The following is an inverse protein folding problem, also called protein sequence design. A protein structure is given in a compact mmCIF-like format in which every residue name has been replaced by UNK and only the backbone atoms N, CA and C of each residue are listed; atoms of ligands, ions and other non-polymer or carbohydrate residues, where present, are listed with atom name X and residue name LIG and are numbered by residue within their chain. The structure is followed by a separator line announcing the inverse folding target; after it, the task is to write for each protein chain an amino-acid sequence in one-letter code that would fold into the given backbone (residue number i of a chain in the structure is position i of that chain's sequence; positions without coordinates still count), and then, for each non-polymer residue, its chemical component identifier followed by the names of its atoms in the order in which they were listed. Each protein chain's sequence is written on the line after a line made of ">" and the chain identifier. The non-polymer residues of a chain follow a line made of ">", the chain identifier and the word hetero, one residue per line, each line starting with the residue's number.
data_IF_087706815682
#
_entry.id   IF_087706815682
#
_cell.length_a   1.000
_cell.length_b   1.000
_cell.length_c   1.000
_cell.angle_alpha   90.00
_cell.angle_beta   90.00
_cell.angle_gamma   90.00
#
_symmetry.space_group_name_H-M   'P 1'
#
loop_
_entity.id
_entity.type
_entity.pdbx_description
1 polymer ?
#
# COMPACT_ATOMS: atom_id res chain seq x y z
N UNK A 1 -9.07 -6.17 -61.36
CA UNK A 1 -8.66 -4.78 -62.36
C UNK A 1 -10.26 -3.58 -62.50
N UNK A 2 -10.68 -2.62 -62.51
CA UNK A 2 -11.99 -2.24 -62.35
C UNK A 2 -12.49 -2.49 -61.27
N UNK A 3 -13.27 -1.46 -60.27
CA UNK A 3 -13.86 0.08 -60.75
C UNK A 3 -13.43 0.83 -59.53
N UNK A 4 -13.23 2.11 -59.68
CA UNK A 4 -14.04 3.31 -59.95
C UNK A 4 -14.26 4.46 -58.70
N UNK A 5 -13.36 4.95 -58.51
CA UNK A 5 -13.93 6.33 -57.32
C UNK A 5 -15.09 7.17 -57.80
N UNK A 6 -16.07 7.32 -57.21
CA UNK A 6 -16.95 8.66 -56.80
C UNK A 6 -17.17 9.22 -55.20
N UNK A 7 -16.49 10.10 -55.01
CA UNK A 7 -16.84 11.48 -55.56
C UNK A 7 -17.67 11.89 -54.23
N UNK A 8 -17.42 12.93 -53.19
CA UNK A 8 -18.23 13.98 -52.45
C UNK A 8 -17.26 15.15 -52.36
N UNK A 9 -18.04 16.47 -53.04
CA UNK A 9 -17.73 17.88 -53.09
C UNK A 9 -17.10 18.60 -52.03
N UNK A 10 -16.28 19.14 -52.08
CA UNK A 10 -16.31 20.21 -50.90
C UNK A 10 -16.78 21.01 -50.81
N UNK A 11 -17.58 21.46 -49.22
CA UNK A 11 -18.13 22.66 -48.99
C UNK A 11 -17.28 23.73 -47.57
N UNK A 12 -16.58 24.63 -48.67
CA UNK A 12 -15.56 25.30 -47.56
C UNK A 12 -16.84 26.53 -47.16
N UNK A 13 -16.94 26.19 -45.87
CA UNK A 13 -17.52 27.82 -45.18
C UNK A 13 -15.87 28.47 -44.22
N UNK A 14 -15.44 29.01 -44.71
CA UNK A 14 -14.21 29.90 -43.55
C UNK A 14 -15.06 29.98 -42.46
N UNK A 15 -14.68 29.95 -41.39
CA UNK A 15 -14.11 30.93 -40.46
C UNK A 15 -12.83 31.27 -40.47
N UNK A 16 -12.43 32.65 -40.19
CA UNK A 16 -11.11 32.83 -40.57
C UNK A 16 -10.69 33.31 -38.75
N UNK A 17 -10.30 32.69 -38.10
CA UNK A 17 -9.43 32.88 -36.77
C UNK A 17 -8.03 32.79 -36.62
N UNK A 18 -7.16 33.26 -36.08
CA UNK A 18 -5.94 32.84 -35.82
C UNK A 18 -5.49 31.92 -35.47
N UNK A 19 -5.38 30.59 -36.45
CA UNK A 19 -4.43 29.63 -36.01
C UNK A 19 -3.23 30.19 -35.36
N UNK A 20 -3.35 29.58 -33.79
CA UNK A 20 -1.73 30.08 -33.67
C UNK A 20 -1.30 28.00 -33.41
N UNK A 21 -0.32 27.87 -34.52
CA UNK A 21 0.33 26.55 -34.42
C UNK A 21 1.53 26.68 -33.05
N UNK A 22 0.97 26.08 -31.99
CA UNK A 22 1.79 26.30 -31.15
C UNK A 22 2.16 24.63 -30.86
N UNK A 23 4.31 24.52 -31.74
CA UNK A 23 5.01 23.28 -32.08
C UNK A 23 4.97 22.72 -30.05
N UNK A 24 4.93 21.20 -30.38
CA UNK A 24 4.92 20.73 -28.74
C UNK A 24 6.34 21.17 -28.06
N UNK A 25 5.93 21.73 -26.93
CA UNK A 25 6.77 22.30 -26.01
C UNK A 25 7.90 21.50 -25.96
N UNK A 26 9.28 21.25 -25.74
CA UNK A 26 9.69 20.16 -25.24
C UNK A 26 9.99 20.15 -23.91
N UNK A 27 9.73 18.86 -23.13
CA UNK A 27 9.93 18.18 -21.81
C UNK A 27 11.04 19.47 -21.45
N UNK A 28 10.63 19.83 -19.82
CA UNK A 28 11.47 20.88 -19.31
C UNK A 28 12.73 19.87 -18.66
N UNK A 29 13.79 20.15 -18.75
CA UNK A 29 15.18 19.56 -17.90
C UNK A 29 15.00 19.72 -16.46
N UNK A 30 15.07 18.56 -15.49
CA UNK A 30 15.29 18.94 -14.40
C UNK A 30 15.55 20.30 -14.08
N UNK A 31 16.90 20.51 -14.57
CA UNK A 31 17.34 21.81 -13.45
C UNK A 31 15.89 23.22 -14.28
N UNK A 32 15.43 23.46 -14.92
CA UNK A 32 14.40 24.15 -15.43
C UNK A 32 12.92 23.63 -14.59
N UNK A 33 12.40 22.56 -14.43
CA UNK A 33 11.77 22.59 -13.37
C UNK A 33 12.25 23.06 -11.60
N UNK A 34 13.44 22.56 -11.34
CA UNK A 34 14.04 23.39 -10.24
C UNK A 34 13.93 24.49 -10.21
N UNK A 35 14.47 25.34 -11.18
CA UNK A 35 14.36 26.83 -11.55
C UNK A 35 12.85 27.20 -11.50
N UNK A 36 12.17 26.95 -11.52
CA UNK A 36 10.41 26.99 -11.68
C UNK A 36 9.87 27.35 -10.45
N UNK A 37 9.95 25.68 -9.81
CA UNK A 37 10.16 25.84 -8.14
C UNK A 37 10.74 26.79 -7.42
N UNK A 38 11.69 26.89 -7.68
CA UNK A 38 12.69 28.17 -7.14
C UNK A 38 12.70 29.35 -6.90
N UNK A 39 11.61 29.82 -8.61
CA UNK A 39 10.91 30.98 -8.35
C UNK A 39 9.78 31.27 -8.10
N UNK A 40 8.81 30.21 -7.79
CA UNK A 40 7.30 30.29 -7.27
C UNK A 40 7.70 30.26 -5.78
N UNK A 41 8.76 29.39 -5.07
CA UNK A 41 8.80 29.88 -3.74
C UNK A 41 9.39 31.34 -2.92
N UNK A 42 9.72 31.93 -4.36
CA UNK A 42 10.35 33.54 -4.17
C UNK A 42 9.60 34.49 -4.58
N UNK A 43 8.49 34.34 -5.04
CA UNK A 43 7.11 34.61 -4.90
C UNK A 43 6.56 35.57 -4.03
N UNK A 44 6.73 36.43 -3.28
CA UNK A 44 5.68 37.15 -2.49
C UNK A 44 4.34 36.95 -2.74
N UNK A 45 3.62 37.26 -3.60
CA UNK A 45 2.21 36.99 -4.01
C UNK A 45 2.01 35.65 -3.80
N UNK A 46 2.57 34.57 -3.83
CA UNK A 46 2.34 33.21 -3.68
C UNK A 46 1.66 33.36 -2.02
N UNK A 47 0.58 32.41 -2.11
CA UNK A 47 0.35 32.31 -0.32
C UNK A 47 0.31 30.31 -0.47
N UNK A 48 0.57 30.14 0.62
CA UNK A 48 0.27 28.47 1.04
C UNK A 48 -1.22 28.66 0.74
N UNK A 49 -1.51 27.27 0.32
CA UNK A 49 -3.09 26.90 0.42
C UNK A 49 -3.45 26.80 1.80
N UNK A 50 -4.16 27.71 2.78
CA UNK A 50 -3.91 28.05 3.72
C UNK A 50 -5.63 27.27 3.78
N UNK A 51 -6.05 26.05 4.91
CA UNK A 51 -7.03 25.25 5.19
C UNK A 51 -8.44 26.12 5.66
N UNK A 52 -9.34 26.31 4.87
CA UNK A 52 -10.41 27.13 5.58
C UNK A 52 -11.31 26.44 5.94
N UNK A 53 -10.83 26.70 7.33
CA UNK A 53 -11.38 25.63 8.80
C UNK A 53 -13.30 26.12 8.68
N UNK A 54 -14.18 25.02 8.77
CA UNK A 54 -15.00 24.95 9.04
C UNK A 54 -15.29 24.13 10.44
N UNK A 55 -15.63 25.16 11.36
CA UNK A 55 -16.32 24.84 13.01
C UNK A 55 -17.39 24.80 12.30
N UNK A 56 -17.88 23.26 12.88
CA UNK A 56 -19.44 23.35 13.31
C UNK A 56 -20.45 22.16 12.79
N UNK A 57 -20.86 21.15 13.26
CA UNK A 57 -21.60 20.36 13.63
C UNK A 57 -22.23 19.03 13.75
N UNK A 58 -21.65 18.08 14.69
CA UNK A 58 -21.37 16.64 15.05
C UNK A 58 -22.02 15.96 14.16
N UNK A 59 -21.67 14.61 14.28
CA UNK A 59 -22.63 13.43 14.72
C UNK A 59 -21.84 12.70 15.94
N UNK A 60 -22.11 12.54 17.16
CA UNK A 60 -20.92 12.13 17.96
C UNK A 60 -21.26 10.24 18.30
N UNK A 61 -20.38 9.37 17.99
CA UNK A 61 -20.69 8.16 18.64
C UNK A 61 -19.58 8.29 20.22
N UNK A 62 -19.92 9.13 21.01
CA UNK A 62 -19.33 9.25 22.58
C UNK A 62 -19.05 7.69 22.91
N UNK A 63 -17.87 7.34 23.12
CA UNK A 63 -17.39 6.42 23.83
C UNK A 63 -17.22 7.07 25.49
N UNK A 64 -18.33 6.45 25.96
CA UNK A 64 -18.64 7.18 27.01
C UNK A 64 -18.01 5.65 28.41
N UNK A 65 -17.10 6.27 29.05
CA UNK A 65 -16.30 5.55 30.65
C UNK A 65 -17.12 5.36 31.58
N UNK A 66 -18.25 4.53 32.26
CA UNK A 66 -18.70 4.84 32.60
C UNK A 66 -19.29 3.06 33.70
N UNK A 67 -19.34 2.36 35.06
CA UNK A 67 -19.17 1.66 35.18
C UNK A 67 -20.94 1.75 35.09
N UNK A 68 -21.85 0.34 35.25
CA UNK A 68 -23.38 0.45 35.17
C UNK A 68 -23.89 -0.38 34.70
N UNK A 69 -24.78 -1.33 35.68
CA UNK A 69 -25.80 -2.31 34.92
C UNK A 69 -26.50 -2.15 34.06
N UNK A 70 -26.64 -2.45 32.71
CA UNK A 70 -27.97 -2.17 32.14
C UNK A 70 -27.93 -3.27 30.68
N UNK A 71 -28.86 -4.13 30.70
CA UNK A 71 -29.29 -5.40 29.25
C UNK A 71 -28.99 -4.57 28.28
N UNK A 72 -28.29 -4.96 26.49
CA UNK A 72 -28.89 -4.37 25.46
C UNK A 72 -28.41 -5.13 24.60
N UNK A 73 -28.92 -6.08 24.31
CA UNK A 73 -28.65 -6.95 22.84
C UNK A 73 -28.94 -6.16 21.74
N UNK A 74 -28.03 -5.90 20.56
CA UNK A 74 -27.92 -5.22 19.74
C UNK A 74 -26.96 -5.93 18.52
N UNK A 75 -27.27 -6.46 17.65
CA UNK A 75 -26.93 -7.65 16.90
C UNK A 75 -25.67 -6.75 15.75
N UNK A 76 -24.01 -7.46 15.79
CA UNK A 76 -23.57 -6.87 15.21
C UNK A 76 -22.88 -7.92 13.98
N UNK A 77 -23.92 -8.57 13.33
CA UNK A 77 -23.37 -9.11 11.96
C UNK A 77 -24.11 -8.59 10.54
N UNK A 78 -23.35 -7.99 9.76
CA UNK A 78 -23.57 -8.09 8.73
C UNK A 78 -23.96 -6.42 8.49
N UNK A 79 -22.74 -5.56 8.39
CA UNK A 79 -23.31 -4.42 7.31
C UNK A 79 -21.71 -3.79 7.17
N UNK A 80 -21.94 -3.91 5.68
CA UNK A 80 -20.39 -3.22 4.72
C UNK A 80 -20.26 -1.37 5.64
N UNK A 81 -19.57 -1.27 6.71
CA UNK A 81 -19.36 -0.45 7.41
C UNK A 81 -18.01 0.45 6.48
N UNK A 82 -18.77 1.70 5.54
CA UNK A 82 -17.38 2.39 5.01
C UNK A 82 -17.47 3.44 5.98
N UNK A 83 -16.14 3.37 6.68
CA UNK A 83 -16.11 4.67 7.55
C UNK A 83 -15.50 6.32 7.03
N UNK A 84 -16.52 7.00 5.85
CA UNK A 84 -16.01 7.97 5.32
C UNK A 84 -15.32 8.78 6.22
N UNK A 85 -14.17 9.61 6.34
CA UNK A 85 -14.09 11.11 7.29
C UNK A 85 -14.15 11.76 5.74
N UNK A 86 -14.54 12.75 6.24
CA UNK A 86 -14.78 13.86 5.39
C UNK A 86 -13.74 14.73 4.90
N UNK A 87 -12.77 14.38 4.58
CA UNK A 87 -11.51 14.24 3.84
C UNK A 87 -10.52 13.28 3.77
N UNK A 88 -10.67 13.16 2.63
CA UNK A 88 -9.44 11.71 2.35
C UNK A 88 -9.44 10.39 2.24
N UNK A 89 -10.24 9.95 1.22
CA UNK A 89 -10.46 8.40 1.30
C UNK A 89 -11.33 7.20 1.82
N UNK A 90 -11.33 6.33 1.92
CA UNK A 90 -12.23 5.22 2.62
C UNK A 90 -11.35 3.92 2.57
N UNK A 91 -11.69 2.83 3.63
CA UNK A 91 -11.60 1.74 3.56
C UNK A 91 -12.95 0.62 3.06
N UNK A 92 -12.38 -0.19 2.46
CA UNK A 92 -13.55 -1.48 2.50
C UNK A 92 -13.10 -3.07 2.67
N UNK A 93 -14.14 -3.48 3.34
CA UNK A 93 -13.89 -5.00 3.28
C UNK A 93 -13.89 -5.61 2.01
N UNK A 94 -13.16 -7.08 2.35
CA UNK A 94 -13.30 -7.86 1.25
C UNK A 94 -14.64 -8.78 1.02
N UNK A 95 -14.99 -9.24 -0.39
CA UNK A 95 -15.93 -10.30 -1.06
C UNK A 95 -15.96 -11.22 -1.29
N UNK A 96 -15.47 -12.93 -0.74
CA UNK A 96 -15.17 -13.84 -0.91
C UNK A 96 -13.61 -14.01 -1.41
N UNK A 97 -13.45 -15.20 -1.98
CA UNK A 97 -12.13 -15.38 -2.08
C UNK A 97 -11.57 -15.91 -3.36
N UNK A 98 -10.30 -14.93 -3.86
CA UNK A 98 -10.11 -15.35 -5.33
C UNK A 98 -8.84 -16.97 -4.95
N UNK A 99 -8.69 -17.11 -6.43
CA UNK A 99 -7.14 -18.71 -5.96
C UNK A 99 -6.10 -17.90 -5.75
N UNK A 100 -5.19 -18.90 -5.23
CA UNK A 100 -4.38 -18.71 -5.14
C UNK A 100 -3.13 -18.91 -6.07
N UNK A 101 -2.13 -17.77 -6.17
CA UNK A 101 -1.42 -17.81 -7.26
C UNK A 101 -0.20 -17.42 -7.19
N UNK A 102 0.97 -17.92 -7.91
CA UNK A 102 2.36 -17.57 -7.40
C UNK A 102 3.44 -16.83 -8.19
N UNK A 103 2.29 -15.96 -9.58
CA UNK A 103 2.58 -14.70 -10.25
C UNK A 103 2.04 -13.55 -9.78
N UNK A 104 2.64 -12.63 -9.26
CA UNK A 104 2.74 -11.21 -9.45
C UNK A 104 1.50 -10.84 -10.52
N UNK A 105 1.96 -10.39 -11.66
CA UNK A 105 1.10 -10.27 -12.50
C UNK A 105 0.11 -10.78 -12.93
N UNK A 106 -0.24 -11.81 -12.74
CA UNK A 106 -1.72 -12.56 -12.78
C UNK A 106 -2.47 -12.17 -11.86
N UNK A 107 -1.84 -12.32 -10.38
CA UNK A 107 -2.82 -11.80 -9.49
C UNK A 107 -3.32 -10.35 -9.50
N UNK A 108 -2.06 -9.83 -10.28
CA UNK A 108 -2.41 -8.04 -10.28
C UNK A 108 -3.73 -7.97 -11.17
N UNK A 109 -3.72 -8.89 -12.49
CA UNK A 109 -4.68 -8.53 -13.49
C UNK A 109 -5.97 -9.02 -12.87
N UNK A 110 -5.79 -10.30 -12.36
CA UNK A 110 -7.23 -10.83 -11.54
C UNK A 110 -7.70 -9.71 -10.79
N UNK A 111 -7.11 -9.21 -9.64
CA UNK A 111 -7.51 -8.11 -8.55
C UNK A 111 -7.98 -7.09 -9.48
N UNK A 112 -7.56 -6.21 -10.62
CA UNK A 112 -8.18 -5.26 -10.95
C UNK A 112 -9.92 -5.59 -11.99
N UNK A 113 -9.67 -6.82 -11.81
CA UNK A 113 -10.92 -7.70 -12.36
C UNK A 113 -11.98 -7.96 -11.27
N UNK A 114 -11.35 -8.28 -9.80
CA UNK A 114 -12.15 -8.51 -9.24
C UNK A 114 -11.73 -7.90 -7.63
N UNK A 115 -11.83 -6.23 -7.48
CA UNK A 115 -11.12 -5.44 -6.62
C UNK A 115 -11.29 -5.22 -5.25
N UNK A 116 -12.72 -6.45 -4.89
CA UNK A 116 -12.72 -6.34 -3.50
C UNK A 116 -13.06 -7.84 -2.84
N UNK A 117 -11.60 -9.02 -4.03
CA UNK A 117 -12.14 -10.01 -3.57
C UNK A 117 -10.65 -9.93 -2.15
N UNK A 118 -10.89 -11.33 -1.49
CA UNK A 118 -10.45 -11.88 -0.47
C UNK A 118 -8.82 -12.55 -0.96
N UNK A 119 -7.30 -12.58 -0.82
CA UNK A 119 -7.03 -13.16 -1.02
C UNK A 119 -7.13 -15.02 -0.57
N UNK A 120 -6.75 -15.75 -0.94
CA UNK A 120 -7.30 -17.46 -0.25
C UNK A 120 -6.37 -17.53 1.38
N UNK A 121 -7.00 -17.61 2.63
CA UNK A 121 -6.99 -17.90 3.61
C UNK A 121 -7.24 -16.86 4.76
N UNK A 122 -7.70 -15.54 3.98
CA UNK A 122 -7.99 -14.25 4.85
C UNK A 122 -9.31 -14.14 5.12
N UNK A 123 -9.34 -13.62 6.22
CA UNK A 123 -10.86 -12.75 6.18
C UNK A 123 -11.88 -14.08 6.89
N UNK A 124 -11.17 -15.01 7.37
CA UNK A 124 -12.22 -15.91 8.18
C UNK A 124 -12.77 -15.73 9.46
N UNK A 125 -13.81 -14.42 9.82
CA UNK A 125 -13.98 -13.90 10.83
C UNK A 125 -14.63 -14.59 12.19
N UNK A 126 -14.62 -15.72 11.61
CA UNK A 126 -15.01 -16.94 12.84
C UNK A 126 -13.60 -17.58 13.38
N UNK A 127 -12.74 -17.78 12.34
CA UNK A 127 -11.14 -18.01 13.34
C UNK A 127 -10.76 -17.68 14.69
N UNK A 128 -10.37 -18.24 15.62
CA UNK A 128 -9.81 -17.93 16.87
C UNK A 128 -8.49 -18.85 17.08
N UNK A 129 -7.69 -17.60 17.71
CA UNK A 129 -6.52 -17.84 17.59
C UNK A 129 -6.20 -18.98 18.63
N UNK A 130 -4.95 -19.81 18.82
CA UNK A 130 -5.05 -20.88 19.58
C UNK A 130 -3.86 -20.35 20.95
N UNK A 131 -3.48 -21.29 21.38
CA UNK A 131 -2.47 -21.09 22.82
C UNK A 131 -1.14 -21.00 21.96
N UNK A 132 -0.66 -21.87 21.15
CA UNK A 132 0.52 -21.79 20.43
C UNK A 132 0.62 -20.74 19.60
N UNK A 133 -0.67 -20.30 18.52
CA UNK A 133 -0.49 -18.94 17.86
C UNK A 133 -1.39 -17.71 18.08
N UNK A 134 -1.15 -17.21 19.60
CA UNK A 134 -2.13 -16.23 20.01
C UNK A 134 -2.70 -14.92 19.15
N UNK A 135 -2.05 -15.08 18.01
CA UNK A 135 -1.88 -13.46 17.54
C UNK A 135 -2.45 -13.34 16.51
N UNK A 136 -3.11 -12.94 15.90
CA UNK A 136 -4.30 -12.91 14.39
C UNK A 136 -3.30 -11.90 13.15
N UNK A 137 -2.37 -12.69 12.30
CA UNK A 137 -1.85 -11.54 11.36
C UNK A 137 -2.71 -10.93 10.45
N UNK A 138 -2.09 -9.38 10.45
CA UNK A 138 -2.57 -8.77 9.24
C UNK A 138 -2.38 -8.71 8.20
N UNK A 139 -2.46 -8.97 7.04
CA UNK A 139 -1.46 -8.38 5.37
C UNK A 139 -2.44 -7.32 5.22
N UNK A 140 -1.21 -6.91 5.25
CA UNK A 140 -1.37 -4.95 4.50
C UNK A 140 -0.82 -5.08 3.13
N UNK A 141 -1.91 -4.33 2.38
CA UNK A 141 -0.83 -4.43 0.57
C UNK A 141 0.14 -3.15 0.71
N UNK A 142 0.06 -2.56 -0.49
CA UNK A 142 1.47 -1.83 -1.03
C UNK A 142 0.09 -1.18 -1.70
N UNK A 143 0.86 0.49 -2.50
CA UNK A 143 0.77 1.75 -3.36
C UNK A 143 -0.34 1.13 -4.67
N UNK A 144 -1.27 0.98 -5.05
CA UNK A 144 -1.88 1.04 -6.39
C UNK A 144 -2.03 -0.74 -6.42
N UNK A 145 -2.10 -1.24 -5.14
CA UNK A 145 -2.58 -2.40 -4.77
C UNK A 145 -4.09 -2.81 -4.06
N UNK A 146 -4.62 -4.01 -3.88
CA UNK A 146 -5.57 -4.27 -3.10
C UNK A 146 -5.19 -5.58 -2.59
N UNK A 147 -6.10 -6.05 -1.55
CA UNK A 147 -5.96 -7.14 -0.61
C UNK A 147 -5.76 -8.57 -1.33
N UNK A 148 -6.33 -8.45 -2.55
CA UNK A 148 -5.96 -9.82 -3.21
C UNK A 148 -4.49 -9.89 -3.73
N UNK A 149 -4.23 -8.76 -4.37
CA UNK A 149 -2.94 -9.10 -5.32
C UNK A 149 -1.61 -8.86 -4.37
N UNK A 150 -2.07 -8.22 -2.91
CA UNK A 150 -0.59 -8.19 -2.14
C UNK A 150 -0.39 -9.20 -1.39
N UNK A 151 -1.51 -10.56 -1.31
CA UNK A 151 -1.41 -11.66 -0.66
C UNK A 151 -1.86 -12.68 -1.32
N UNK A 152 -1.61 -12.84 -2.74
CA UNK A 152 -2.89 -14.12 -3.33
C UNK A 152 -1.62 -15.68 -3.24
N UNK A 153 -0.29 -15.23 -3.37
CA UNK A 153 0.96 -16.28 -2.52
C UNK A 153 0.91 -16.69 -1.29
N UNK A 154 1.41 -15.73 -0.19
CA UNK A 154 1.41 -15.90 0.91
C UNK A 154 0.18 -16.17 2.33
N UNK A 155 -1.11 -15.81 1.33
CA UNK A 155 -2.13 -15.76 2.53
C UNK A 155 -2.83 -16.87 2.82
N UNK A 156 -2.75 -17.75 2.08
CA UNK A 156 -3.03 -19.42 1.77
C UNK A 156 -2.04 -20.81 3.00
N UNK A 157 -0.93 -20.15 2.60
CA UNK A 157 0.21 -20.63 3.25
C UNK A 157 0.19 -20.31 4.70
N UNK A 158 -0.14 -18.52 4.90
CA UNK A 158 0.20 -18.70 6.66
C UNK A 158 -0.91 -18.80 6.95
N UNK A 159 -2.23 -19.29 6.43
CA UNK A 159 -3.24 -19.77 7.32
C UNK A 159 -3.11 -21.32 7.20
N UNK A 160 -2.30 -21.95 6.78
CA UNK A 160 -1.92 -23.48 6.81
C UNK A 160 -0.80 -23.90 7.85
N UNK A 161 0.04 -22.50 8.02
CA UNK A 161 0.38 -22.71 9.19
C UNK A 161 0.49 -22.57 10.69
N UNK A 162 -1.56 -22.15 10.81
CA UNK A 162 -2.21 -22.02 11.52
C UNK A 162 -2.61 -21.22 12.37
N UNK A 163 -2.28 -19.95 11.70
CA UNK A 163 -2.38 -18.54 11.90
C UNK A 163 -3.86 -18.09 10.82
N UNK A 164 -4.60 -17.03 12.31
CA UNK A 164 -6.00 -16.50 11.79
C UNK A 164 -5.47 -15.33 10.81
N UNK A 165 -5.74 -15.21 9.69
CA UNK A 165 -5.25 -14.24 8.70
C UNK A 165 -6.20 -12.87 8.56
N UNK A 166 -6.00 -11.54 8.73
CA UNK A 166 -6.97 -10.85 7.93
C UNK A 166 -6.23 -10.04 7.49
N UNK A 167 -6.98 -9.53 6.46
CA UNK A 167 -6.69 -8.24 5.20
C UNK A 167 -7.85 -7.28 5.25
N UNK A 168 -7.35 -5.79 4.70
CA UNK A 168 -8.23 -4.82 4.28
C UNK A 168 -8.20 -4.17 3.36
N UNK A 169 -9.02 -3.81 2.36
CA UNK A 169 -8.66 -2.59 1.17
C UNK A 169 -8.78 -1.34 1.86
N UNK A 170 -7.48 -0.24 1.48
CA UNK A 170 -7.52 0.94 2.24
C UNK A 170 -7.03 1.97 0.85
N UNK A 171 -7.46 3.24 1.67
CA UNK A 171 -6.74 4.38 0.72
C UNK A 171 -7.39 4.43 -0.43
N UNK A 172 -8.55 4.05 -0.62
CA UNK A 172 -9.92 4.38 -1.74
C UNK A 172 -9.68 5.76 -1.52
N UNK A 173 -9.40 6.24 -2.74
CA UNK A 173 -9.55 7.94 -2.70
C UNK A 173 -9.94 8.29 -4.31
N UNK A 174 -11.21 8.61 -4.66
CA UNK A 174 -11.51 9.36 -6.16
C UNK A 174 -10.64 10.25 -7.11
N UNK A 175 -10.70 10.79 -7.72
CA UNK A 175 -9.74 11.55 -8.78
C UNK A 175 -9.76 12.94 -8.51
N UNK A 176 -11.34 13.23 -7.51
CA UNK A 176 -11.73 14.69 -7.23
C UNK A 176 -10.86 14.74 -5.85
N UNK A 177 -10.65 13.71 -4.82
CA UNK A 177 -10.48 13.46 -3.56
C UNK A 177 -8.91 13.64 -3.70
N UNK A 178 -7.95 13.90 -5.16
CA UNK A 178 -6.54 13.67 -5.44
C UNK A 178 -5.83 11.91 -5.22
N UNK A 179 -7.08 11.12 -4.89
CA UNK A 179 -6.33 9.45 -5.64
C UNK A 179 -5.46 8.91 -6.74
N UNK A 180 -5.45 10.42 -7.78
CA UNK A 180 -4.54 10.52 -8.61
C UNK A 180 -5.55 9.96 -9.88
N UNK A 181 -4.97 9.84 -11.05
CA UNK A 181 -5.36 8.65 -12.15
C UNK A 181 -5.33 7.54 -11.78
N UNK A 182 -4.42 6.92 -11.18
CA UNK A 182 -4.65 5.60 -10.76
C UNK A 182 -5.79 5.03 -10.53
N UNK A 183 -6.26 6.01 -9.48
CA UNK A 183 -8.03 5.65 -8.81
C UNK A 183 -8.72 5.06 -10.07
N UNK A 184 -8.87 5.39 -11.38
CA UNK A 184 -10.00 5.48 -12.17
C UNK A 184 -9.76 4.08 -12.69
N UNK A 185 -8.44 3.23 -12.15
CA UNK A 185 -8.90 1.82 -12.58
C UNK A 185 -9.47 1.14 -11.24
N UNK A 186 -10.06 0.10 -11.62
CA UNK A 186 -11.10 -0.52 -10.40
C UNK A 186 -9.59 -1.60 -10.17
N UNK A 187 -9.68 -1.81 -9.02
CA UNK A 187 -8.57 -2.49 -7.91
C UNK A 187 -7.77 -1.83 -7.36
N UNK A 188 -7.25 -0.24 -7.75
CA UNK A 188 -6.41 0.16 -7.16
C UNK A 188 -6.43 1.08 -6.54
N UNK A 189 -5.83 0.42 -4.68
CA UNK A 189 -5.77 1.50 -4.47
C UNK A 189 -4.49 1.88 -3.21
N UNK A 190 -4.78 2.58 -2.33
CA UNK A 190 -3.50 3.11 -1.31
C UNK A 190 -2.85 4.28 -2.49
N UNK A 191 -3.71 5.15 -2.40
CA UNK A 191 -3.71 6.38 -3.25
C UNK A 191 -4.41 7.24 -2.18
N UNK A 192 -5.18 7.27 -1.35
CA UNK A 192 -5.80 8.45 -0.21
C UNK A 192 -4.30 8.92 0.55
N UNK A 193 -4.90 9.87 1.35
CA UNK A 193 -3.61 10.39 2.52
C UNK A 193 -2.93 9.07 3.59
N UNK A 194 -1.56 8.58 3.67
CA UNK A 194 -1.11 7.97 4.40
C UNK A 194 -1.71 7.82 5.98
N UNK A 195 -1.93 9.05 6.38
CA UNK A 195 -2.24 9.15 7.92
C UNK A 195 -3.82 8.53 7.60
N UNK A 196 -4.05 9.31 7.40
CA UNK A 196 -5.99 8.81 6.75
C UNK A 196 -6.27 7.16 6.61
N UNK A 197 -5.24 6.27 5.64
CA UNK A 197 -5.32 5.32 5.60
C UNK A 197 -4.66 4.14 7.00
N UNK A 198 -3.62 5.18 7.79
CA UNK A 198 -3.40 4.64 9.42
C UNK A 198 -4.22 4.40 10.31
N UNK A 199 -5.32 5.27 9.81
CA UNK A 199 -6.45 5.33 10.70
C UNK A 199 -7.73 4.47 10.60
N UNK A 200 -7.83 3.81 9.38
CA UNK A 200 -8.58 2.93 8.34
C UNK A 200 -8.08 1.68 9.21
N UNK A 201 -6.50 1.66 9.38
CA UNK A 201 -6.09 0.01 9.97
C UNK A 201 -6.16 0.13 11.42
N UNK A 202 -6.08 1.34 11.80
CA UNK A 202 -6.72 1.16 13.35
C UNK A 202 -8.08 1.26 13.87
N UNK A 203 -8.60 1.09 12.97
CA UNK A 203 -10.42 0.80 13.64
C UNK A 203 -10.10 -0.57 12.62
N UNK A 204 -9.76 -0.94 11.97
CA UNK A 204 -8.78 -2.49 11.48
C UNK A 204 -9.00 -3.48 12.59
N UNK A 205 -8.10 -3.21 13.09
CA UNK A 205 -7.07 -3.68 13.80
C UNK A 205 -8.29 -3.77 14.99
N UNK A 206 -9.00 -2.66 15.68
CA UNK A 206 -9.71 -3.26 16.61
C UNK A 206 -10.84 -3.65 16.11
N UNK A 207 -11.18 -4.17 15.41
CA UNK A 207 -12.75 -4.76 15.12
C UNK A 207 -11.93 -6.43 14.61
N UNK A 208 -10.94 -6.38 14.31
CA UNK A 208 -9.75 -8.00 14.67
C UNK A 208 -9.73 -8.60 15.72
N UNK A 209 -9.58 -7.48 17.03
CA UNK A 209 -9.11 -7.42 18.09
C UNK A 209 -10.13 -8.37 19.11
N UNK A 210 -11.46 -7.04 18.54
CA UNK A 210 -12.67 -7.37 19.10
C UNK A 210 -13.09 -9.03 18.92
N UNK A 211 -13.33 -9.16 17.54
CA UNK A 211 -13.77 -10.51 16.81
C UNK A 211 -12.95 -11.51 18.03
N UNK A 212 -11.76 -11.74 17.54
CA UNK A 212 -10.66 -12.80 17.71
C UNK A 212 -10.47 -13.15 19.38
N UNK A 213 -10.57 -11.87 20.12
CA UNK A 213 -10.43 -11.84 21.30
C UNK A 213 -9.07 -11.90 21.81
N UNK A 214 -8.18 -11.72 20.82
CA UNK A 214 -6.54 -11.12 21.30
C UNK A 214 -6.65 -9.95 21.53
N UNK A 215 -5.36 -9.84 22.14
CA UNK A 215 -5.09 -8.15 22.74
C UNK A 215 -3.74 -7.51 21.65
N UNK A 216 -3.31 -8.81 21.00
CA UNK A 216 -2.36 -7.48 19.86
C UNK A 216 -2.58 -8.64 18.67
N UNK A 217 -2.20 -8.11 17.57
CA UNK A 217 -1.71 -7.93 16.26
C UNK A 217 -0.25 -8.26 15.84
N UNK A 218 0.04 -9.63 14.88
CA UNK A 218 1.09 -9.26 14.15
C UNK A 218 0.84 -8.70 12.64
N UNK A 219 1.57 -7.82 11.82
CA UNK A 219 1.47 -7.54 10.94
C UNK A 219 2.50 -7.75 9.89
N UNK A 220 1.90 -8.57 8.60
CA UNK A 220 2.80 -8.51 7.34
C UNK A 220 2.66 -7.53 6.64
N UNK A 221 3.28 -6.25 6.06
CA UNK A 221 3.09 -5.84 5.29
C UNK A 221 4.06 -5.35 4.18
N UNK A 222 3.59 -4.91 3.15
CA UNK A 222 4.39 -4.77 1.14
C UNK A 222 3.95 -2.78 1.57
N UNK A 223 5.32 -2.74 0.87
CA UNK A 223 5.66 -1.11 0.19
C UNK A 223 5.23 0.11 1.43
N UNK A 224 4.08 0.99 0.88
CA UNK A 224 3.06 1.60 1.35
C UNK A 224 2.62 1.21 2.72
N UNK A 225 1.83 0.08 2.33
CA UNK A 225 1.47 -1.00 3.59
C UNK A 225 2.26 -0.75 4.87
N UNK A 226 3.86 -1.20 5.05
CA UNK A 226 4.44 -1.08 5.67
C UNK A 226 5.17 0.19 6.22
N UNK A 227 5.19 1.77 5.87
CA UNK A 227 5.27 2.86 6.53
C UNK A 227 4.06 3.08 7.22
N UNK A 228 3.19 3.10 6.72
CA UNK A 228 1.65 3.31 6.64
C UNK A 228 1.21 2.21 8.28
N UNK A 229 1.58 1.55 8.64
CA UNK A 229 1.66 0.37 9.56
C UNK A 229 2.39 1.02 10.29
N UNK A 230 3.79 1.71 9.81
CA UNK A 230 4.48 2.15 11.41
C UNK A 230 4.22 3.20 11.69
N UNK A 231 3.47 4.68 10.70
CA UNK A 231 2.59 5.50 11.22
C UNK A 231 1.70 5.28 11.96
N UNK A 232 0.64 4.02 12.22
CA UNK A 232 -0.51 3.28 13.06
C UNK A 232 0.21 3.09 14.36
N UNK A 233 1.25 2.54 14.57
CA UNK A 233 2.38 2.08 16.06
C UNK A 233 2.48 3.33 16.50
N UNK A 234 2.93 4.69 15.44
CA UNK A 234 3.54 5.71 16.30
C UNK A 234 2.41 7.03 16.77
N UNK A 235 1.66 6.84 15.75
CA UNK A 235 0.42 7.86 16.04
C UNK A 235 -0.94 7.44 16.30
N UNK A 236 -1.06 6.71 16.20
CA UNK A 236 -2.72 6.03 15.61
C UNK A 236 -2.84 5.15 16.75
N UNK A 237 -2.33 5.14 17.81
CA UNK A 237 -2.72 4.30 19.09
C UNK A 237 -2.16 2.66 18.81
N UNK A 238 -1.53 2.32 17.27
CA UNK A 238 -1.04 1.02 17.36
C UNK A 238 -0.14 0.38 18.85
N UNK A 239 0.72 0.99 19.37
CA UNK A 239 2.24 0.67 19.95
C UNK A 239 1.74 -0.34 21.02
N UNK A 240 0.62 -0.48 21.23
CA UNK A 240 -0.03 -1.40 22.25
C UNK A 240 -0.24 -2.72 21.72
N UNK A 241 -1.08 -2.46 20.36
CA UNK A 241 -1.79 -3.70 19.84
C UNK A 241 -0.96 -4.44 18.98
N UNK A 242 -0.07 -3.61 18.49
CA UNK A 242 1.11 -4.85 17.90
C UNK A 242 1.99 -5.27 18.34
N UNK A 243 2.02 -6.50 18.23
CA UNK A 243 3.04 -7.18 18.63
C UNK A 243 5.08 -7.65 17.28
N UNK A 244 4.10 -8.22 16.32
CA UNK A 244 5.45 -7.97 15.35
C UNK A 244 5.05 -7.22 14.18
N UNK A 245 5.69 -6.04 13.22
CA UNK A 245 5.69 -5.36 12.18
C UNK A 245 6.77 -6.19 11.36
N UNK A 246 6.39 -7.24 10.08
CA UNK A 246 6.82 -7.76 9.51
C UNK A 246 6.68 -6.72 7.86
N UNK A 247 8.03 -6.30 7.24
CA UNK A 247 7.52 -4.94 6.76
C UNK A 247 8.99 -5.63 5.04
N UNK A 248 8.03 -5.98 4.16
CA UNK A 248 8.81 -6.13 2.90
C UNK A 248 8.84 -4.88 1.78
N UNK A 249 9.94 -4.55 1.66
CA UNK A 249 10.46 -3.49 0.63
C UNK A 249 9.76 -1.44 1.02
N UNK A 250 9.54 -2.08 2.29
CA UNK A 250 8.97 -0.48 2.46
C UNK A 250 9.52 0.53 2.59
N UNK A 251 8.51 1.74 2.16
CA UNK A 251 8.76 3.58 2.42
C UNK A 251 9.64 3.81 3.36
N UNK A 252 9.79 2.88 4.69
CA UNK A 252 9.50 4.03 6.10
C UNK A 252 10.58 5.16 5.70
N UNK A 253 11.97 4.71 5.27
CA UNK A 253 12.27 6.28 4.98
C UNK A 253 12.25 7.06 3.59
N UNK A 254 11.08 6.59 2.68
CA UNK A 254 10.61 7.18 1.76
C UNK A 254 11.19 6.64 0.55
N UNK A 255 11.09 7.35 -0.75
CA UNK A 255 11.53 6.64 -2.15
C UNK A 255 11.96 7.92 -3.09
N UNK A 256 12.37 7.51 -4.07
CA UNK A 256 12.76 9.18 -5.14
C UNK A 256 11.69 9.16 -5.99
N UNK A 257 11.68 10.04 -6.36
CA UNK A 257 10.28 10.61 -7.71
C UNK A 257 10.83 9.26 -8.84
N UNK A 258 12.01 8.95 -9.39
CA UNK A 258 12.27 8.00 -10.33
C UNK A 258 11.81 6.76 -9.18
N UNK A 259 11.98 6.69 -8.30
CA UNK A 259 11.29 5.01 -8.13
C UNK A 259 9.70 5.18 -8.42
N UNK A 260 9.16 6.14 -7.30
CA UNK A 260 7.50 6.18 -8.07
C UNK A 260 7.29 5.87 -9.34
N UNK A 261 7.94 6.89 -10.17
CA UNK A 261 7.73 6.66 -11.73
C UNK A 261 8.56 5.17 -12.12
N UNK A 262 9.23 4.85 -11.60
CA UNK A 262 9.74 3.20 -11.80
C UNK A 262 8.62 1.94 -11.86
N UNK A 263 7.42 2.56 -10.64
CA UNK A 263 6.41 1.48 -10.09
C UNK A 263 5.31 2.17 -11.17
N UNK A 264 4.86 3.04 -11.68
CA UNK A 264 3.82 3.58 -12.75
C UNK A 264 4.45 2.82 -14.59
N UNK A 265 5.67 3.21 -14.31
CA UNK A 265 6.79 2.43 -15.68
C UNK A 265 5.98 1.05 -15.40
N UNK A 266 6.56 0.22 -14.34
CA UNK A 266 7.03 -1.37 -14.17
C UNK A 266 5.02 -2.07 -14.47
N UNK A 267 4.26 -1.31 -14.09
CA UNK A 267 2.59 -1.48 -14.15
C UNK A 267 2.53 -1.51 -15.43
N UNK A 268 3.31 -0.41 -16.26
CA UNK A 268 2.71 0.06 -17.94
C UNK A 268 3.59 -1.18 -18.87
N UNK A 269 4.33 -1.47 -18.95
CA UNK A 269 5.04 -2.43 -19.62
C UNK A 269 4.56 -3.91 -19.71
N UNK A 270 3.23 -3.94 -18.99
CA UNK A 270 2.68 -5.06 -18.78
C UNK A 270 1.54 -4.87 -19.36
N UNK A 271 1.81 -4.16 -20.23
CA UNK A 271 0.47 -4.15 -21.31
C UNK A 271 -0.74 -3.56 -20.06
N UNK A 272 -0.74 -2.84 -19.54
CA UNK A 272 -1.96 -1.69 -18.37
C UNK A 272 -1.90 -0.62 -18.83
N UNK A 273 -2.51 0.04 -19.84
CA UNK A 273 -2.04 1.39 -20.06
C UNK A 273 -2.18 2.58 -18.77
N UNK A 274 -1.58 3.04 -18.22
CA UNK A 274 -1.45 3.88 -17.16
C UNK A 274 -0.31 5.23 -17.02
N UNK A 275 -0.15 5.54 -18.26
CA UNK A 275 1.01 6.11 -18.16
C UNK A 275 0.75 7.68 -19.14
N UNK A 276 -0.56 8.46 -19.14
CA UNK A 276 -0.54 9.66 -19.77
C UNK A 276 -0.03 10.58 -19.54
N UNK A 277 0.95 10.90 -18.22
CA UNK A 277 0.70 12.10 -17.81
C UNK A 277 1.42 12.18 -16.83
N UNK A 278 2.85 12.03 -16.65
CA UNK A 278 3.64 11.49 -15.73
C UNK A 278 3.03 12.42 -13.85
N UNK A 279 2.85 13.44 -14.33
CA UNK A 279 2.63 14.43 -13.23
C UNK A 279 0.96 14.35 -12.18
N UNK A 280 0.43 13.70 -12.93
CA UNK A 280 -1.01 13.68 -12.25
C UNK A 280 -1.67 12.14 -11.72
N UNK A 281 -0.65 11.43 -11.64
CA UNK A 281 -0.87 9.78 -11.48
C UNK A 281 -0.67 9.72 -9.89
N UNK A 282 -0.04 9.94 -9.19
CA UNK A 282 0.78 9.26 -7.94
C UNK A 282 0.09 9.66 -7.22
N UNK A 283 -1.35 10.38 -7.09
CA UNK A 283 -2.60 10.16 -5.94
C UNK A 283 -1.30 11.15 -4.71
N UNK A 284 -1.88 11.32 -3.53
CA UNK A 284 -1.34 11.89 -2.33
C UNK A 284 -0.81 11.07 -1.90
N UNK A 285 -0.53 9.67 -1.65
CA UNK A 285 0.15 8.84 -1.08
C UNK A 285 1.03 8.35 -1.85
N UNK A 286 1.75 8.57 -3.17
CA UNK A 286 2.64 8.85 -3.92
C UNK A 286 4.08 9.55 -3.54
N UNK A 287 3.01 11.11 -3.31
CA UNK A 287 3.45 12.15 -3.40
C UNK A 287 4.15 11.99 -1.97
N UNK A 288 3.48 11.87 -0.77
CA UNK A 288 3.68 11.45 0.09
C UNK A 288 4.92 10.31 1.16
N UNK A 289 5.17 9.41 0.22
CA UNK A 289 6.45 8.52 0.00
C UNK A 289 7.87 9.34 -0.39
N UNK A 290 7.79 10.17 -1.17
CA UNK A 290 9.01 10.82 -1.57
C UNK A 290 9.96 11.24 -0.75
N UNK A 291 10.91 11.47 -0.45
CA UNK A 291 12.02 12.14 0.26
C UNK A 291 12.33 12.83 0.85
N UNK A 292 12.12 13.36 1.95
CA UNK A 292 11.84 14.75 2.32
C UNK A 292 10.63 15.39 2.32
N UNK A 293 9.17 14.22 1.81
CA UNK A 293 7.99 14.39 2.61
C UNK A 293 7.44 15.17 4.02
N UNK A 294 6.79 15.97 4.12
CA UNK A 294 6.37 15.77 5.88
C UNK A 294 5.90 14.90 6.36
N UNK A 295 5.58 13.76 5.85
CA UNK A 295 5.33 12.52 6.27
C UNK A 295 6.32 12.03 6.85
N UNK A 296 7.43 11.76 5.39
CA UNK A 296 8.41 10.96 6.02
C UNK A 296 9.47 11.69 6.97
N UNK A 297 9.26 12.93 6.99
CA UNK A 297 10.12 13.50 7.80
C UNK A 297 9.55 13.24 9.25
N UNK A 298 8.05 13.41 9.90
CA UNK A 298 7.28 13.57 11.00
C UNK A 298 7.67 11.72 11.23
N UNK A 299 7.24 10.75 10.19
CA UNK A 299 7.68 9.40 10.70
C UNK A 299 8.58 9.06 11.07
N UNK A 300 9.42 9.72 10.93
CA UNK A 300 10.86 9.68 11.24
C UNK A 300 12.10 10.61 12.75
N UNK A 301 10.83 11.46 12.75
CA UNK A 301 11.47 12.37 14.08
C UNK A 301 11.79 11.81 15.17
N UNK A 302 11.10 10.54 15.43
CA UNK A 302 11.59 10.48 16.83
C UNK A 302 12.04 8.99 16.87
N UNK A 303 12.70 8.61 16.10
CA UNK A 303 13.54 7.36 15.67
C UNK A 303 12.43 6.52 15.17
N UNK A 304 13.48 5.43 14.31
CA UNK A 304 12.33 4.27 13.90
C UNK A 304 11.35 3.49 14.10
N UNK A 305 11.99 3.07 15.55
CA UNK A 305 11.14 2.26 16.35
C UNK A 305 10.27 2.15 17.55
N UNK A 306 9.05 1.56 17.88
CA UNK A 306 8.34 2.02 19.07
C UNK A 306 8.74 1.00 20.03
N UNK A 307 9.18 1.28 21.47
CA UNK A 307 9.65 0.34 22.18
C UNK A 307 8.09 -0.58 22.56
N UNK A 308 8.97 -2.07 22.86
CA UNK A 308 7.73 -3.67 22.54
C UNK A 308 7.23 -3.85 21.45
N UNK A 309 7.97 -3.21 20.00
CA UNK A 309 7.46 -4.21 19.11
C UNK A 309 8.33 -5.17 18.68
N UNK A 310 9.00 -6.04 18.00
CA UNK A 310 9.51 -6.81 17.20
C UNK A 310 9.48 -6.49 15.80
N UNK A 311 10.58 -5.95 14.93
CA UNK A 311 10.62 -5.54 14.07
C UNK A 311 11.24 -6.59 12.94
N UNK A 312 10.66 -7.09 11.65
CA UNK A 312 11.26 -7.67 11.00
C UNK A 312 11.38 -6.86 9.21
N UNK A 313 12.46 -6.35 8.55
CA UNK A 313 12.31 -5.51 7.78
C UNK A 313 13.30 -6.37 6.54
N UNK A 314 12.40 -6.57 5.37
CA UNK A 314 13.09 -6.88 4.28
C UNK A 314 13.04 -6.38 3.59
N UNK A 315 14.38 -5.99 2.72
CA UNK A 315 14.97 -5.52 1.33
C UNK A 315 15.23 -6.25 0.23
N UNK A 316 15.13 -5.88 -0.68
CA UNK A 316 15.94 -6.43 -2.23
C UNK A 316 16.92 -5.64 -2.67
N UNK A 317 17.69 -6.14 -3.34
CA UNK A 317 19.01 -5.41 -3.89
C UNK A 317 18.65 -5.08 -5.63
N UNK A 318 17.15 -5.80 -5.72
CA UNK A 318 16.71 -5.23 -7.13
C UNK A 318 16.21 -4.65 -7.03
N UNK A 319 15.77 -3.86 -5.90
CA UNK A 319 14.50 -2.67 -5.67
C UNK A 319 14.43 -1.75 -6.59
N UNK A 320 13.89 -1.42 -7.80
CA UNK A 320 13.63 -0.53 -8.64
C UNK A 320 12.92 0.57 -7.85
N UNK A 321 11.54 0.70 -6.78
CA UNK A 321 10.96 1.05 -6.02
C UNK A 321 11.31 1.93 -5.28
N UNK A 322 11.71 1.01 -4.35
CA UNK A 322 12.26 1.87 -2.96
C UNK A 322 13.89 1.92 -3.20
N UNK A 323 14.45 3.07 -3.80
CA UNK A 323 15.72 2.97 -4.22
C UNK A 323 16.13 4.88 -3.65
N UNK A 324 17.58 4.30 -2.89
CA UNK A 324 18.05 3.01 -2.68
C UNK A 324 17.68 2.10 -1.54
N UNK A 325 17.59 0.73 -1.71
CA UNK A 325 16.73 -0.09 -1.21
C UNK A 325 17.29 -0.15 0.31
N UNK A 326 18.22 0.27 0.77
CA UNK A 326 18.45 0.46 2.07
C UNK A 326 17.66 1.31 2.89
N UNK A 327 17.05 2.13 2.04
CA UNK A 327 16.18 2.95 2.79
C UNK A 327 15.06 2.17 3.53
N UNK A 328 14.77 1.03 2.90
CA UNK A 328 13.77 0.22 4.03
C UNK A 328 14.06 -0.40 5.26
N UNK A 329 15.40 -0.43 5.31
CA UNK A 329 16.03 -1.04 6.78
C UNK A 329 15.37 0.26 7.94
N UNK A 330 15.12 -0.39 8.93
CA UNK A 330 15.33 0.38 10.28
C UNK A 330 16.19 0.36 10.83
N UNK A 331 16.99 1.46 11.84
CA UNK A 331 17.35 1.76 12.78
C UNK A 331 17.18 1.26 14.36
N UNK A 332 17.51 0.34 15.14
CA UNK A 332 17.22 -0.19 16.47
C UNK A 332 17.10 1.27 17.37
N UNK A 333 15.68 1.79 18.09
CA UNK A 333 15.91 2.95 19.16
C UNK A 333 16.21 1.96 20.46
N UNK A 334 16.26 2.98 21.57
CA UNK A 334 16.73 2.11 22.42
C UNK A 334 15.64 0.84 22.95
N UNK A 335 15.97 -0.15 23.49
CA UNK A 335 15.95 -1.41 23.85
C UNK A 335 14.44 -1.90 22.09
N UNK A 336 14.29 -1.76 21.24
CA UNK A 336 14.14 -2.08 20.25
C UNK A 336 14.63 -3.06 20.08
N UNK A 337 14.18 -4.24 19.09
CA UNK A 337 14.94 -5.15 18.07
C UNK A 337 14.51 -5.26 16.63
N UNK A 338 15.61 -5.26 15.97
CA UNK A 338 14.89 -4.60 14.30
C UNK A 338 15.96 -6.20 13.65
N UNK A 339 15.60 -6.67 13.02
CA UNK A 339 15.95 -7.77 12.40
C UNK A 339 15.83 -7.55 10.78
N UNK A 340 16.80 -6.67 10.23
CA UNK A 340 17.15 -6.06 9.13
C UNK A 340 17.57 -7.75 7.72
N UNK A 341 16.91 -7.47 7.08
CA UNK A 341 17.53 -8.64 6.03
C UNK A 341 17.34 -8.21 4.65
N UNK A 342 18.61 -8.75 4.11
CA UNK A 342 18.28 -8.44 2.52
C UNK A 342 17.98 -9.83 1.97
N UNK A 343 16.93 -9.94 1.31
CA UNK A 343 16.13 -10.83 0.46
C UNK A 343 17.44 -12.03 0.02
N UNK A 344 18.57 -11.65 -0.61
CA UNK A 344 20.10 -12.34 -1.03
C UNK A 344 20.79 -12.77 0.02
N UNK A 345 20.10 -12.49 1.23
CA UNK A 345 21.34 -13.10 2.10
C UNK A 345 21.68 -14.67 2.55
N UNK A 346 22.27 -14.95 1.76
CA UNK A 346 22.18 -16.40 1.87
C UNK A 346 20.97 -17.11 0.90
N UNK A 347 20.54 -16.19 0.07
CA UNK A 347 20.30 -16.75 -1.04
C UNK A 347 19.91 -16.00 -2.26
N UNK A 348 21.16 -16.14 -2.76
CA UNK A 348 21.56 -14.77 -3.99
C UNK A 348 20.86 -15.19 -5.45
N UNK A 349 20.17 -17.04 -5.79
CA UNK A 349 19.52 -17.36 -6.49
C UNK A 349 18.07 -16.40 -6.67
N UNK A 350 17.36 -16.02 -5.21
CA UNK A 350 16.39 -15.10 -5.11
C UNK A 350 16.33 -13.94 -5.60
N UNK A 351 16.03 -14.07 -7.04
CA UNK A 351 15.84 -12.29 -7.68
C UNK A 351 14.59 -11.22 -8.16
N UNK A 352 13.97 -11.90 -6.29
CA UNK A 352 12.95 -11.11 -6.41
C UNK A 352 12.94 -9.56 -6.61
N UNK A 353 12.45 -8.20 -6.91
CA UNK A 353 12.09 -7.48 -7.27
C UNK A 353 11.29 -6.62 -5.66
N UNK A 354 11.35 -5.31 -6.21
CA UNK A 354 9.72 -4.83 -5.03
C UNK A 354 8.02 -5.13 -5.73
N UNK A 355 7.96 -5.75 -6.54
CA UNK A 355 6.36 -6.24 -6.89
C UNK A 355 6.64 -7.92 -6.48
N UNK A 356 8.22 -8.68 -6.84
CA UNK A 356 7.48 -10.08 -6.90
C UNK A 356 8.02 -10.65 -5.50
N UNK A 357 8.31 -9.66 -4.49
CA UNK A 357 9.14 -10.08 -3.51
C UNK A 357 7.96 -10.94 -2.63
N UNK A 358 6.51 -10.38 -2.61
CA UNK A 358 5.65 -11.03 -1.90
C UNK A 358 5.23 -11.88 -2.28
N UNK A 359 5.76 -12.86 -3.59
CA UNK A 359 5.84 -14.26 -4.31
C UNK A 359 6.75 -14.87 -4.54
N UNK A 360 7.62 -14.68 -2.99
CA UNK A 360 8.69 -15.75 -3.29
C UNK A 360 8.82 -16.34 -2.00
N UNK A 361 8.80 -17.71 -2.48
CA UNK A 361 8.80 -18.88 -0.89
C UNK A 361 10.01 -18.78 -0.14
N UNK A 362 10.86 -17.78 -0.23
CA UNK A 362 12.28 -17.09 0.45
C UNK A 362 10.99 -15.86 1.48
N UNK A 363 10.55 -15.40 0.86
CA UNK A 363 9.71 -13.99 1.98
C UNK A 363 9.07 -14.67 2.49
N UNK A 364 7.71 -15.85 2.54
CA UNK A 364 7.19 -16.34 2.70
C UNK A 364 7.61 -17.10 4.18
N UNK A 365 8.98 -17.85 3.78
CA UNK A 365 9.72 -18.49 5.15
C UNK A 365 10.12 -17.31 6.03
N UNK A 366 10.73 -15.86 5.87
CA UNK A 366 11.14 -15.14 6.46
C UNK A 366 9.77 -14.41 7.37
N UNK A 367 8.41 -14.49 6.85
CA UNK A 367 7.54 -13.79 7.18
C UNK A 367 6.98 -15.28 8.62
N UNK A 368 7.39 -16.53 8.27
CA UNK A 368 6.67 -17.77 8.85
C UNK A 368 7.78 -17.81 10.17
N UNK A 369 9.28 -17.59 9.81
CA UNK A 369 9.80 -17.45 11.20
C UNK A 369 9.59 -16.39 11.65
N UNK A 370 9.50 -15.09 11.45
CA UNK A 370 9.03 -13.95 12.20
C UNK A 370 7.69 -14.02 13.09
N UNK A 371 7.07 -14.80 12.96
CA UNK A 371 5.67 -15.18 13.12
C UNK A 371 6.13 -16.50 13.90
N UNK A 372 6.14 -17.24 14.08
CA UNK A 372 7.01 -18.44 15.19
C UNK A 372 8.22 -18.94 14.94
N UNK A 373 8.90 -18.30 15.25
CA UNK A 373 10.54 -18.85 14.93
C UNK A 373 10.69 -20.25 16.00
N UNK A 374 10.06 -20.36 16.76
CA UNK A 374 10.51 -22.24 17.00
C UNK A 374 9.84 -23.34 16.31
N UNK A 375 8.73 -22.95 15.52
CA UNK A 375 7.94 -24.04 14.34
C UNK A 375 9.20 -23.74 12.85
N UNK A 376 9.30 -22.70 12.48
CA UNK A 376 9.56 -22.52 11.49
C UNK A 376 11.16 -21.38 11.28
N UNK A 377 12.22 -22.47 11.78
CA UNK A 377 13.41 -21.65 12.53
C UNK A 377 14.50 -21.40 11.14
N UNK A 378 13.90 -22.39 10.08
CA UNK A 378 14.85 -22.78 8.62
C UNK A 378 14.19 -21.52 7.83
N UNK A 379 15.09 -20.70 6.84
CA UNK A 379 14.87 -19.89 6.21
C UNK A 379 14.81 -20.59 4.34
N UNK A 380 14.16 -20.73 3.80
CA UNK A 380 13.74 -21.16 2.13
C UNK A 380 14.89 -20.74 1.22
N UNK A 381 15.44 -21.29 0.70
CA UNK A 381 16.00 -20.41 -0.83
C UNK A 381 15.66 -21.06 -1.79
N UNK A 382 15.12 -20.50 -2.57
CA UNK A 382 14.18 -21.06 -3.86
C UNK A 382 14.82 -19.66 -5.15
N UNK A 383 14.73 -20.09 -6.42
CA UNK A 383 14.55 -19.04 -7.21
C UNK A 383 13.14 -18.20 -7.82
N UNK A 384 13.30 -16.99 -7.55
CA UNK A 384 11.87 -16.30 -7.69
C UNK A 384 12.45 -15.21 -8.83
N UNK A 385 11.63 -15.06 -9.85
CA UNK A 385 12.21 -14.50 -11.12
C UNK A 385 11.90 -12.93 -10.71
N UNK A 386 12.50 -12.10 -10.99
CA UNK A 386 12.37 -10.68 -11.50
C UNK A 386 11.52 -10.35 -12.60
N UNK A 387 10.52 -8.80 -12.06
CA UNK A 387 9.03 -9.06 -12.83
C UNK A 387 7.77 -9.87 -12.70
N UNK A 388 8.06 -10.78 -13.39
CA UNK A 388 6.97 -12.40 -13.43
C UNK A 388 6.37 -12.87 -11.98
N UNK A 389 7.72 -13.05 -11.00
CA UNK A 389 7.50 -14.02 -9.98
C UNK A 389 6.73 -15.54 -10.32
N UNK A 390 7.18 -16.48 -9.43
CA UNK A 390 6.61 -17.96 -9.84
C UNK A 390 8.14 -18.57 -9.23
N UNK A 391 7.81 -19.26 -8.60
CA UNK A 391 8.81 -19.93 -8.30
C UNK A 391 8.58 -21.58 -9.35
N UNK A 392 10.05 -21.40 -9.81
CA UNK A 392 10.09 -22.44 -11.03
C UNK A 392 11.44 -22.77 -10.97
N UNK A 393 12.40 -24.15 -11.19
CA UNK A 393 13.13 -24.43 -11.83
C UNK A 393 13.40 -23.91 -13.33
N UNK A 394 15.01 -23.41 -13.30
CA UNK A 394 15.12 -23.01 -14.63
C UNK A 394 15.42 -24.55 -15.38
#
# INVERSE_FOLDING_TARGET
>A
MAAVMTGVSILAIGFAGPTVHAEPESVPTEQQLADIIGAGLKDPAARPIVDSGSAGSGSACTSGSGAGSGNGSGDCYGGSGSSSGSAGGYASDTVGHGPAMTSWVAAFGHGLLNPDVAPPGANDWNCKPTAEHPRPVLLVHGTWMNAYNGFAYMGQPIKDAGFCTFTLNYGRSNLVEGGGLGSVLPGVMGTGYIQDSAKQLAAFVDRVLAATGAEQVDIVAHSQGGSMANWYTKFEGGAAKVHDLITYGATHHGTSLVGIGALGRAINNLGIDVLGLVEIFVGHAGIQQTIGSDFVNRLNADGDTVPGIEYTIVATRYDEITNPYDLTFLRPGPGARVDNILLQDGCEQDLSDHLTMMYSPRSLSIALRALDPVRFPELVCDFNPWLVGGGGSL
#
